data_IF_904652385346
#
_entry.id   IF_904652385346
#
_cell.length_a   1.000
_cell.length_b   1.000
_cell.length_c   1.000
_cell.angle_alpha   90.00
_cell.angle_beta   90.00
_cell.angle_gamma   90.00
#
_symmetry.space_group_name_H-M   'P 1'
#
loop_
_entity.id
_entity.type
_entity.pdbx_description
1 polymer ?
#
# COMPACT_ATOMS: atom_id res chain seq x y z
N UNK A 1 19.53 7.81 3.72
CA UNK A 1 18.24 7.80 4.43
C UNK A 1 17.67 7.80 3.39
N UNK A 2 16.23 7.16 3.66
CA UNK A 2 15.42 7.61 2.39
C UNK A 2 13.99 8.79 3.27
N UNK A 3 14.18 10.12 2.18
CA UNK A 3 12.88 11.05 2.42
C UNK A 3 11.83 11.06 2.08
N UNK A 4 10.96 10.80 2.22
CA UNK A 4 9.57 10.75 1.37
C UNK A 4 8.72 12.27 1.51
N UNK A 5 7.85 12.40 0.20
CA UNK A 5 6.77 13.47 0.63
C UNK A 5 5.59 12.75 0.84
N UNK A 6 4.65 13.37 1.39
CA UNK A 6 3.67 12.89 1.41
C UNK A 6 2.89 13.43 0.42
N UNK A 7 2.18 12.77 -0.22
CA UNK A 7 1.38 13.37 -1.37
C UNK A 7 -0.13 13.63 -0.67
N UNK A 8 -0.85 12.47 0.23
CA UNK A 8 -2.31 12.28 0.15
C UNK A 8 -2.53 11.87 2.06
N UNK A 9 -3.69 11.18 2.50
CA UNK A 9 -4.00 11.22 3.26
C UNK A 9 -3.84 9.45 3.71
N UNK A 10 -3.35 8.86 4.52
CA UNK A 10 -3.18 7.27 4.82
C UNK A 10 -4.54 6.49 4.90
N UNK A 11 -4.79 6.00 3.59
CA UNK A 11 -5.75 5.14 3.55
C UNK A 11 -6.19 3.59 4.30
N UNK A 12 -6.88 3.11 4.91
CA UNK A 12 -6.72 1.42 5.34
C UNK A 12 -6.99 0.90 4.19
N UNK A 13 -6.58 -0.36 3.97
CA UNK A 13 -6.47 -1.17 2.89
C UNK A 13 -7.49 -1.99 3.31
N UNK A 14 -8.38 -2.73 2.47
CA UNK A 14 -9.39 -3.82 2.29
C UNK A 14 -9.20 -4.56 1.59
N UNK A 15 -10.14 -5.61 1.40
CA UNK A 15 -10.28 -6.66 0.37
C UNK A 15 -10.80 -5.74 -0.82
N UNK A 16 -11.42 -4.53 -1.22
CA UNK A 16 -11.65 -3.77 -2.31
C UNK A 16 -10.26 -3.12 -2.34
N UNK A 17 -9.88 -3.08 -3.66
CA UNK A 17 -9.01 -2.26 -4.51
C UNK A 17 -9.07 -1.17 -4.03
N UNK A 18 -7.77 -0.28 -3.27
CA UNK A 18 -8.15 1.27 -3.31
C UNK A 18 -6.87 1.99 -4.63
N UNK A 19 -7.20 3.18 -4.68
CA UNK A 19 -6.20 3.86 -5.50
C UNK A 19 -5.03 4.25 -5.24
N UNK A 20 -5.46 4.77 -3.79
CA UNK A 20 -4.38 5.34 -3.26
C UNK A 20 -4.05 6.53 -4.00
N UNK A 21 -4.71 7.52 -3.87
CA UNK A 21 -5.23 8.94 -4.38
C UNK A 21 -4.35 9.07 -5.94
N UNK A 22 -4.37 7.92 -6.77
CA UNK A 22 -3.89 7.51 -8.16
C UNK A 22 -2.48 8.04 -8.23
N UNK A 23 -2.05 7.72 -7.22
CA UNK A 23 -0.25 7.49 -6.62
C UNK A 23 0.41 6.90 -7.51
N UNK A 24 1.78 7.04 -7.94
CA UNK A 24 2.84 6.07 -8.62
C UNK A 24 3.65 5.41 -7.58
N UNK A 25 3.62 6.16 -6.47
CA UNK A 25 4.55 5.41 -5.03
C UNK A 25 3.65 5.88 -3.74
N UNK A 26 3.58 3.99 -3.31
CA UNK A 26 2.86 4.03 -1.97
C UNK A 26 3.74 3.24 -1.14
N UNK A 27 3.61 4.13 0.23
CA UNK A 27 4.24 3.72 1.25
C UNK A 27 3.24 3.07 1.66
N UNK A 28 3.65 1.53 2.24
CA UNK A 28 2.69 0.70 2.69
C UNK A 28 2.80 0.60 4.02
N UNK A 29 2.22 0.52 5.01
CA UNK A 29 2.29 0.80 6.96
C UNK A 29 1.61 -0.64 7.66
N UNK A 30 2.38 -1.12 8.60
CA UNK A 30 1.23 -2.26 9.42
C UNK A 30 1.26 -1.40 10.57
N UNK A 31 0.22 -1.59 11.42
CA UNK A 31 0.09 -0.16 12.52
C UNK A 31 -0.18 -1.48 13.84
N UNK A 32 -0.02 -2.46 13.45
CA UNK A 32 -0.30 -3.08 14.63
C UNK A 32 0.88 -4.20 15.40
N UNK A 33 1.60 -3.80 16.23
CA UNK A 33 2.58 -4.42 16.70
C UNK A 33 2.97 -5.85 16.94
N UNK A 34 1.73 -6.11 16.79
CA UNK A 34 1.85 -7.66 17.51
C UNK A 34 0.96 -8.92 16.52
N UNK A 35 0.95 -7.86 15.22
CA UNK A 35 0.16 -8.26 14.38
C UNK A 35 0.83 -9.71 13.27
N UNK A 36 0.19 -10.16 12.46
CA UNK A 36 0.79 -11.20 11.83
C UNK A 36 1.32 -10.75 10.22
N UNK A 37 2.47 -10.21 9.39
CA UNK A 37 2.20 -10.20 8.07
C UNK A 37 1.31 -10.50 7.05
N UNK A 38 0.81 -8.98 6.79
CA UNK A 38 -0.71 -9.56 5.75
C UNK A 38 0.10 -9.55 4.11
N UNK A 39 -0.58 -10.24 2.82
CA UNK A 39 -0.98 -10.24 1.86
C UNK A 39 -1.52 -9.14 1.61
N UNK A 40 -0.77 -8.14 0.42
CA UNK A 40 -0.82 -7.28 -0.44
C UNK A 40 -0.71 -7.20 -1.80
N UNK A 41 -1.80 -7.09 -2.11
CA UNK A 41 -2.28 -7.55 -3.90
C UNK A 41 -1.97 -5.87 -4.76
N UNK A 42 -1.19 -5.71 -5.33
CA UNK A 42 -1.44 -4.77 -6.86
C UNK A 42 -1.73 -5.68 -7.67
N UNK A 43 -3.13 -5.08 -8.18
CA UNK A 43 -4.03 -5.09 -9.20
C UNK A 43 -4.05 -4.20 -10.03
N UNK A 44 -4.18 -4.28 -11.62
CA UNK A 44 -4.32 -2.91 -12.62
C UNK A 44 -6.06 -2.65 -12.84
N UNK A 45 -6.05 -1.77 -13.15
CA UNK A 45 -7.39 -1.07 -13.86
C UNK A 45 -8.53 -2.29 -14.08
N UNK A 46 -8.46 -3.08 -14.53
CA UNK A 46 -8.83 -4.34 -15.39
C UNK A 46 -9.04 -5.27 -14.54
N UNK A 47 -8.51 -5.06 -13.15
CA UNK A 47 -8.62 -6.23 -12.09
C UNK A 47 -7.89 -7.01 -12.19
N UNK A 48 -6.26 -7.03 -12.94
CA UNK A 48 -5.82 -8.35 -13.37
C UNK A 48 -4.58 -8.38 -12.29
N UNK A 49 -4.40 -9.05 -11.49
CA UNK A 49 -2.67 -9.31 -10.45
C UNK A 49 -1.71 -8.95 -11.23
N UNK A 50 -0.88 -8.08 -10.82
CA UNK A 50 0.37 -7.73 -11.30
C UNK A 50 0.90 -8.24 -10.45
N UNK A 51 1.25 -8.32 -9.03
CA UNK A 51 1.86 -8.42 -7.47
C UNK A 51 1.59 -8.67 -6.60
N UNK A 52 2.41 -9.16 -5.76
CA UNK A 52 2.12 -9.04 -3.92
C UNK A 52 3.13 -9.26 -3.74
N UNK A 53 2.83 -8.78 -2.10
CA UNK A 53 4.19 -8.59 -1.27
C UNK A 53 3.43 -8.54 0.12
N UNK A 54 4.44 -9.11 1.35
CA UNK A 54 3.53 -9.17 2.52
C UNK A 54 4.17 -7.84 2.99
N UNK A 55 3.36 -7.43 3.80
CA UNK A 55 3.31 -6.29 4.79
C UNK A 55 3.84 -6.48 6.17
N UNK A 56 5.23 -6.54 6.66
CA UNK A 56 5.17 -6.57 8.39
C UNK A 56 5.06 -5.40 9.43
N UNK A 57 4.76 -5.85 10.46
CA UNK A 57 4.33 -4.67 11.48
C UNK A 57 5.98 -3.87 11.34
N UNK A 58 6.00 -2.84 11.50
CA UNK A 58 7.27 -2.58 11.79
C UNK A 58 8.35 -2.15 10.67
N UNK A 59 7.64 -2.35 9.47
CA UNK A 59 8.43 -2.85 8.08
C UNK A 59 7.83 -1.93 7.16
N UNK A 60 7.90 -0.88 7.15
CA UNK A 60 6.85 -0.05 6.24
C UNK A 60 7.69 0.04 4.16
N UNK A 61 7.17 -0.25 3.74
CA UNK A 61 7.69 -0.58 2.10
C UNK A 61 7.18 0.72 1.49
N UNK A 62 7.68 0.91 0.34
CA UNK A 62 7.42 2.14 -1.03
C UNK A 62 7.36 0.68 -1.66
N UNK A 63 6.51 1.19 -2.08
CA UNK A 63 6.09 0.25 -4.04
C UNK A 63 5.99 1.28 -4.94
N UNK A 64 5.82 1.03 -6.27
CA UNK A 64 5.73 1.48 -7.70
C UNK A 64 4.46 1.44 -7.98
N UNK A 65 3.37 1.98 -8.49
CA UNK A 65 2.32 1.51 -8.90
C UNK A 65 1.99 2.48 -10.34
N UNK A 66 1.11 2.31 -11.42
CA UNK A 66 0.41 3.03 -12.26
C UNK A 66 -0.48 3.86 -11.60
N UNK A 67 -0.64 5.08 -11.77
CA UNK A 67 -1.72 5.70 -11.22
C UNK A 67 -3.49 4.84 -10.98
N UNK A 68 -3.40 4.60 -12.51
CA UNK A 68 -4.60 3.74 -12.00
C UNK A 68 -4.75 1.59 -11.78
N UNK A 69 -3.84 1.99 -11.24
CA UNK A 69 -3.20 0.59 -10.20
C UNK A 69 -3.61 1.17 -9.11
N UNK A 70 -4.61 -0.05 -8.26
CA UNK A 70 -5.48 -0.22 -7.31
C UNK A 70 -4.12 -0.93 -6.28
N UNK A 71 -4.22 -0.99 -4.65
CA UNK A 71 -3.83 -1.76 -3.73
C UNK A 71 -4.58 -2.82 -3.03
N UNK A 72 -4.90 -4.25 -2.46
CA UNK A 72 -6.09 -4.33 -1.56
C UNK A 72 -5.52 -5.27 -0.50
N UNK A 73 -5.60 -5.63 0.80
CA UNK A 73 -4.95 -6.59 1.34
C UNK A 73 -6.12 -8.35 1.18
N UNK A 74 -5.27 -9.18 1.71
CA UNK A 74 -5.80 -10.80 1.85
C UNK A 74 -7.27 -10.56 2.40
N UNK A 75 -7.23 -10.34 3.44
CA UNK A 75 -8.51 -10.12 4.81
C UNK A 75 -9.17 -8.51 4.86
N UNK A 76 -10.00 -8.70 5.46
CA UNK A 76 -10.62 -7.45 5.90
C UNK A 76 -10.17 -7.15 7.37
N UNK A 77 -8.93 -6.62 6.77
CA UNK A 77 -8.00 -6.07 8.13
C UNK A 77 -7.83 -4.69 8.48
N UNK A 78 -7.48 -4.12 9.02
CA UNK A 78 -7.50 -2.47 9.24
C UNK A 78 -6.15 -1.76 10.08
N UNK A 79 -5.44 -2.62 9.80
CA UNK A 79 -3.60 -2.96 10.28
C UNK A 79 -3.10 -1.75 9.29
N UNK A 80 -3.10 -2.19 8.27
CA UNK A 80 -2.68 -2.31 6.85
C UNK A 80 -2.82 -0.85 5.78
N UNK A 81 -1.94 0.05 5.98
CA UNK A 81 -2.61 1.76 5.26
C UNK A 81 -1.55 1.85 4.20
N UNK A 82 -2.01 2.57 3.24
CA UNK A 82 -1.30 2.98 2.17
C UNK A 82 -1.79 4.52 2.08
N UNK A 83 -0.16 5.33 1.78
CA UNK A 83 -0.09 6.47 1.64
C UNK A 83 0.62 7.30 0.09
N UNK A 84 -0.17 7.74 -0.47
CA UNK A 84 0.37 8.28 -1.36
C UNK A 84 1.89 9.39 -1.19
N UNK A 85 3.07 9.15 -1.61
CA UNK A 85 4.01 9.53 -1.20
C UNK A 85 4.96 9.74 -2.84
N UNK A 86 5.77 10.97 -2.65
CA UNK A 86 7.08 10.89 -3.40
C UNK A 86 8.81 10.62 -3.48
N UNK A 87 9.54 9.88 -3.75
CA UNK A 87 10.66 9.56 -2.82
C UNK A 87 11.23 10.38 -3.10
N UNK A 88 11.61 11.31 -2.26
CA UNK A 88 12.78 12.76 -2.49
C UNK A 88 14.56 12.56 -2.23
N UNK A 89 14.48 11.22 -2.28
CA UNK A 89 16.35 11.06 -2.15
C UNK A 89 16.84 9.57 -2.00
#
# INVERSE_FOLDING_TARGET
MNVVKVLGEATVLTTTGKNIDSGTKVLLQHNHAGGNAHLVTLKDSGGNVKGSLYVAPHRPIIIDKEPTDTVETEAAVTDIYGTSVAHMG
#
